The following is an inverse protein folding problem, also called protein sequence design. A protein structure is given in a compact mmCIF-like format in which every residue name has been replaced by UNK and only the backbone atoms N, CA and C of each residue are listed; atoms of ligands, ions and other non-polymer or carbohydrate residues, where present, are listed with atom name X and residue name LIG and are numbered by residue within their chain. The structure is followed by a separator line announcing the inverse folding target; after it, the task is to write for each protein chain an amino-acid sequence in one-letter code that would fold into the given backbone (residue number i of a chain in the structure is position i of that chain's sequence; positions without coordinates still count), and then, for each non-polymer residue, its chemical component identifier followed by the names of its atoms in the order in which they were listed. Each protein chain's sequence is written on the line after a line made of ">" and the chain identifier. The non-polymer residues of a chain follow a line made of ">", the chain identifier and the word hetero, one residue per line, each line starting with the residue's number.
data_IF_423112180125
#
_entry.id   IF_423112180125
#
_cell.length_a   1.000
_cell.length_b   1.000
_cell.length_c   1.000
_cell.angle_alpha   90.00
_cell.angle_beta   90.00
_cell.angle_gamma   90.00
#
_symmetry.space_group_name_H-M   'P 1'
#
loop_
_entity.id
_entity.type
_entity.pdbx_description
1 polymer ?
#
# COMPACT_ATOMS: atom_id res chain seq x y z
N UNK A 1 -19.79 24.54 -26.04
CA UNK A 1 -18.36 23.21 -25.24
C UNK A 1 -17.84 24.32 -23.83
N UNK A 2 -18.33 23.88 -22.79
CA UNK A 2 -17.44 23.86 -21.58
C UNK A 2 -16.13 24.06 -21.82
N UNK A 3 -15.42 25.20 -22.07
CA UNK A 3 -13.72 25.06 -21.95
C UNK A 3 -13.18 24.57 -20.57
N UNK A 4 -11.85 24.16 -20.42
CA UNK A 4 -11.03 23.56 -19.55
C UNK A 4 -11.15 23.84 -17.85
N UNK A 5 -11.23 25.28 -17.91
CA UNK A 5 -11.32 26.22 -16.87
C UNK A 5 -12.11 26.11 -15.83
N UNK A 6 -14.02 26.61 -16.69
CA UNK A 6 -14.88 26.00 -16.63
C UNK A 6 -15.09 24.92 -15.86
N UNK A 7 -15.18 24.12 -16.73
CA UNK A 7 -15.25 22.49 -16.18
C UNK A 7 -14.15 22.25 -14.82
N UNK A 8 -13.18 22.38 -14.85
CA UNK A 8 -12.46 22.27 -13.44
C UNK A 8 -13.25 23.17 -12.16
N UNK A 9 -13.69 24.53 -12.79
CA UNK A 9 -14.73 25.18 -11.88
C UNK A 9 -15.73 24.54 -11.40
N UNK A 10 -16.46 23.68 -11.79
CA UNK A 10 -17.91 23.07 -11.66
C UNK A 10 -17.75 22.02 -11.26
N UNK A 11 -16.83 21.01 -11.53
CA UNK A 11 -16.08 20.24 -10.52
C UNK A 11 -15.77 20.31 -9.38
N UNK A 12 -15.01 20.89 -9.40
CA UNK A 12 -14.81 21.75 -7.60
C UNK A 12 -16.10 22.28 -6.75
N UNK A 13 -17.02 23.03 -7.93
CA UNK A 13 -18.00 23.46 -6.87
C UNK A 13 -19.19 22.49 -6.25
N UNK A 14 -19.31 21.45 -7.45
CA UNK A 14 -19.70 19.90 -7.13
C UNK A 14 -19.18 19.37 -6.28
N UNK A 15 -18.05 19.06 -6.15
CA UNK A 15 -17.31 18.77 -5.10
C UNK A 15 -17.60 19.65 -3.22
N UNK A 16 -17.78 20.81 -3.52
CA UNK A 16 -18.03 21.48 -2.33
C UNK A 16 -18.95 21.26 -1.69
N UNK A 17 -20.25 21.49 -2.41
CA UNK A 17 -21.57 21.07 -2.16
C UNK A 17 -21.83 19.46 -1.95
N UNK A 18 -21.25 18.27 -2.89
CA UNK A 18 -22.05 17.17 -2.87
C UNK A 18 -21.12 15.99 -2.26
N UNK A 19 -19.60 16.48 -1.82
CA UNK A 19 -18.61 16.03 -1.18
C UNK A 19 -18.08 15.14 -1.88
N UNK A 20 -18.54 14.54 -3.18
CA UNK A 20 -17.91 13.85 -4.12
C UNK A 20 -18.69 14.07 -5.06
N UNK A 21 -17.94 13.49 -6.61
CA UNK A 21 -18.46 13.46 -7.91
C UNK A 21 -18.18 12.06 -8.51
N UNK A 22 -18.88 11.76 -9.78
CA UNK A 22 -19.12 10.64 -10.22
C UNK A 22 -18.67 10.92 -12.16
N UNK A 23 -18.04 10.53 -12.95
CA UNK A 23 -17.67 10.44 -13.84
C UNK A 23 -18.36 10.53 -14.85
N UNK A 24 -19.71 9.22 -14.74
CA UNK A 24 -20.68 9.46 -15.85
C UNK A 24 -21.95 10.55 -15.48
N UNK A 25 -21.99 10.86 -13.94
CA UNK A 25 -22.68 12.38 -13.90
C UNK A 25 -22.15 13.68 -14.75
N UNK A 26 -20.94 13.37 -14.84
CA UNK A 26 -20.15 14.10 -14.87
C UNK A 26 -20.06 14.66 -16.85
N UNK A 27 -20.07 13.45 -17.46
CA UNK A 27 -20.32 13.55 -18.42
C UNK A 27 -21.50 13.79 -19.08
N UNK A 28 -22.66 13.42 -18.84
CA UNK A 28 -24.02 13.73 -18.85
C UNK A 28 -24.33 15.52 -19.04
N UNK A 29 -24.00 15.65 -17.63
CA UNK A 29 -24.02 16.88 -17.31
C UNK A 29 -23.41 18.51 -17.88
N UNK A 30 -21.56 18.05 -18.80
CA UNK A 30 -20.93 18.68 -18.96
C UNK A 30 -21.08 18.27 -21.18
N UNK A 31 -21.24 17.57 -21.24
CA UNK A 31 -21.64 16.62 -22.39
C UNK A 31 -20.66 16.39 -23.12
N UNK A 32 -19.28 16.20 -22.53
CA UNK A 32 -18.10 15.85 -22.95
C UNK A 32 -17.47 13.94 -22.79
N UNK A 33 -16.60 13.53 -23.06
CA UNK A 33 -16.65 12.21 -23.00
C UNK A 33 -16.48 11.94 -22.09
N UNK A 34 -16.05 10.71 -21.37
CA UNK A 34 -15.17 9.95 -19.90
C UNK A 34 -14.16 9.99 -20.43
N UNK A 35 -12.97 10.16 -20.90
CA UNK A 35 -11.62 9.70 -21.66
C UNK A 35 -11.35 11.95 -20.62
N UNK A 36 -12.01 12.33 -21.43
CA UNK A 36 -12.23 13.78 -20.86
C UNK A 36 -12.05 14.12 -19.67
N UNK A 37 -13.15 13.81 -18.72
CA UNK A 37 -13.32 14.10 -17.38
C UNK A 37 -12.23 13.49 -16.86
N UNK A 38 -11.94 11.86 -16.79
CA UNK A 38 -10.78 11.39 -16.07
C UNK A 38 -9.45 12.29 -16.12
N UNK A 39 -9.03 12.98 -17.62
CA UNK A 39 -8.25 13.72 -17.39
C UNK A 39 -8.48 15.06 -16.65
N UNK A 40 -9.94 15.52 -16.63
CA UNK A 40 -9.68 17.10 -15.70
C UNK A 40 -10.00 16.18 -14.24
N UNK A 41 -9.93 15.00 -13.78
CA UNK A 41 -9.89 14.85 -12.32
C UNK A 41 -8.35 14.45 -12.09
N UNK A 42 -7.64 13.55 -12.81
CA UNK A 42 -6.45 13.73 -12.87
C UNK A 42 -5.77 15.01 -12.74
N UNK A 43 -5.76 16.40 -13.28
CA UNK A 43 -5.34 17.77 -13.38
C UNK A 43 -5.46 18.10 -11.93
N UNK A 44 -6.79 17.62 -11.36
CA UNK A 44 -7.21 18.75 -10.55
C UNK A 44 -6.80 17.91 -9.13
N UNK A 45 -6.49 16.49 -9.45
CA UNK A 45 -5.58 15.69 -7.75
C UNK A 45 -4.11 16.27 -8.03
N UNK A 46 -3.64 15.91 -9.54
CA UNK A 46 -2.22 16.35 -9.31
C UNK A 46 -1.84 17.76 -8.53
N UNK A 47 -2.73 18.86 -8.73
CA UNK A 47 -3.40 20.41 -7.85
C UNK A 47 -3.36 20.17 -6.56
N UNK A 48 -3.75 18.70 -6.23
CA UNK A 48 -4.07 18.61 -4.93
C UNK A 48 -5.52 19.31 -4.32
N UNK A 49 -6.85 19.69 -5.44
CA UNK A 49 -7.69 20.21 -5.35
C UNK A 49 -8.72 19.31 -4.62
N UNK A 50 -8.66 17.74 -5.17
CA UNK A 50 -9.56 16.81 -4.74
C UNK A 50 -8.46 15.42 -4.85
N UNK A 51 -9.49 14.03 -4.57
CA UNK A 51 -8.83 12.99 -4.44
C UNK A 51 -9.66 11.79 -4.92
N UNK A 52 -9.03 11.68 -5.83
CA UNK A 52 -9.74 10.55 -7.08
C UNK A 52 -10.29 8.92 -6.31
N UNK A 53 -11.38 8.92 -6.70
CA UNK A 53 -11.83 7.33 -6.26
C UNK A 53 -12.26 6.76 -7.54
N UNK A 54 -12.87 5.21 -7.49
CA UNK A 54 -13.13 4.25 -8.46
C UNK A 54 -14.72 5.23 -8.36
N UNK A 55 -14.82 5.52 -9.99
CA UNK A 55 -15.56 5.82 -10.35
C UNK A 55 -16.09 7.40 -10.65
N UNK A 56 -14.67 8.06 -9.88
CA UNK A 56 -15.04 9.33 -9.91
C UNK A 56 -13.82 10.64 -8.68
N UNK A 57 -14.40 11.70 -8.06
CA UNK A 57 -13.49 12.05 -7.07
C UNK A 57 -14.47 12.84 -5.85
N UNK A 58 -13.13 12.77 -4.34
CA UNK A 58 -13.96 13.40 -3.83
C UNK A 58 -13.39 14.09 -3.02
N UNK A 59 -13.87 15.01 -2.28
CA UNK A 59 -13.09 16.41 -1.44
C UNK A 59 -12.74 15.56 -0.28
N UNK A 60 -12.64 14.65 0.32
CA UNK A 60 -12.47 13.97 1.46
C UNK A 60 -11.50 12.72 1.10
N UNK A 61 -10.44 13.23 1.86
CA UNK A 61 -9.18 12.13 1.44
C UNK A 61 -9.85 10.83 1.78
N UNK A 62 -10.29 10.13 1.01
CA UNK A 62 -11.03 8.60 0.78
C UNK A 62 -9.88 7.10 1.83
N UNK A 63 -8.32 7.79 1.60
CA UNK A 63 -7.76 7.12 2.11
C UNK A 63 -7.18 7.78 3.74
N UNK A 64 -7.56 8.49 3.97
CA UNK A 64 -7.28 8.99 5.20
C UNK A 64 -8.52 8.12 6.23
N UNK A 65 -9.30 7.63 5.90
CA UNK A 65 -10.14 6.65 6.51
C UNK A 65 -9.17 5.40 7.13
N UNK A 66 -8.67 5.63 8.03
CA UNK A 66 -7.94 4.50 8.66
C UNK A 66 -8.95 3.71 9.26
N UNK A 67 -9.48 2.55 8.30
CA UNK A 67 -10.09 1.34 8.13
C UNK A 67 -9.39 0.32 9.53
N UNK A 68 -9.81 -0.20 10.21
CA UNK A 68 -9.94 -0.83 11.01
C UNK A 68 -9.04 -2.30 10.56
N UNK A 69 -8.07 -3.08 10.70
CA UNK A 69 -7.37 -3.77 9.99
C UNK A 69 -8.35 -5.32 9.78
N UNK A 70 -9.55 -5.55 10.43
CA UNK A 70 -10.63 -6.90 10.06
C UNK A 70 -11.90 -6.24 9.08
N UNK A 71 -11.62 -5.11 8.37
CA UNK A 71 -12.57 -4.78 7.48
C UNK A 71 -11.80 -4.66 6.60
N UNK A 72 -10.61 -4.35 6.54
CA UNK A 72 -9.66 -4.51 5.42
C UNK A 72 -9.04 -6.08 5.07
N UNK A 73 -9.18 -6.80 5.82
CA UNK A 73 -8.97 -8.23 5.75
C UNK A 73 -10.11 -8.96 4.73
N UNK A 74 -11.31 -8.43 4.58
CA UNK A 74 -12.32 -9.18 3.83
C UNK A 74 -12.39 -8.52 2.51
N UNK A 75 -11.60 -7.56 2.26
CA UNK A 75 -11.60 -6.54 0.86
C UNK A 75 -10.42 -7.47 0.36
N UNK A 76 -10.84 -7.52 -1.26
CA UNK A 76 -9.99 -8.73 -2.12
C UNK A 76 -9.32 -9.81 -1.57
N UNK A 77 -9.85 -10.78 -0.66
CA UNK A 77 -8.99 -11.76 0.01
C UNK A 77 -8.28 -12.73 -0.58
N UNK A 78 -8.89 -13.15 -2.07
CA UNK A 78 -8.46 -14.09 -2.86
C UNK A 78 -7.38 -13.70 -3.34
N UNK A 79 -7.12 -12.19 -3.82
CA UNK A 79 -6.30 -11.45 -4.54
C UNK A 79 -4.85 -11.57 -3.27
N UNK A 80 -5.27 -11.14 -2.11
CA UNK A 80 -4.24 -11.27 -1.21
C UNK A 80 -3.32 -12.74 -1.19
N UNK A 81 -4.29 -13.78 -1.02
CA UNK A 81 -3.38 -15.04 -0.84
C UNK A 81 -2.62 -15.32 -2.11
N UNK A 82 -3.25 -14.69 -3.44
CA UNK A 82 -2.02 -15.17 -4.59
C UNK A 82 -1.07 -14.65 -4.59
N UNK A 83 -0.90 -13.04 -4.03
CA UNK A 83 0.13 -12.21 -4.00
C UNK A 83 0.72 -12.67 -2.93
N UNK A 84 0.58 -13.17 -1.53
CA UNK A 84 1.26 -13.83 -0.35
C UNK A 84 2.14 -14.95 -1.01
N UNK A 85 1.08 -15.69 -1.60
CA UNK A 85 1.77 -17.01 -1.96
C UNK A 85 3.02 -16.77 -3.66
N UNK A 86 3.29 -15.99 -3.83
CA UNK A 86 4.18 -15.47 -5.14
C UNK A 86 5.45 -14.65 -4.25
N UNK A 87 4.81 -13.93 -2.92
CA UNK A 87 6.14 -13.30 -2.19
C UNK A 87 6.96 -14.50 -1.84
N UNK A 88 6.14 -15.81 -1.31
CA UNK A 88 7.17 -17.15 -0.41
C UNK A 88 8.31 -17.47 -1.46
N UNK A 89 8.29 -16.89 -2.86
CA UNK A 89 9.32 -17.63 -3.45
C UNK A 89 10.43 -16.57 -3.76
N UNK A 90 10.40 -16.09 -3.01
CA UNK A 90 11.53 -14.78 -2.75
C UNK A 90 12.37 -14.70 -1.37
N UNK A 91 11.76 -15.92 -0.28
CA UNK A 91 12.19 -16.12 0.81
C UNK A 91 13.12 -17.62 0.34
N UNK A 92 13.75 -18.12 -0.21
CA UNK A 92 14.39 -19.26 -0.59
C UNK A 92 15.55 -19.02 -0.33
N UNK A 93 16.64 -18.05 -0.50
CA UNK A 93 17.62 -17.87 -0.08
C UNK A 93 17.86 -17.42 0.73
N UNK A 94 17.04 -16.74 2.13
CA UNK A 94 17.37 -16.00 3.10
C UNK A 94 17.04 -16.65 4.19
N UNK A 95 17.72 -16.12 5.47
CA UNK A 95 17.75 -16.65 6.97
C UNK A 95 16.81 -15.90 7.47
N UNK A 96 16.30 -14.48 6.89
CA UNK A 96 16.06 -13.98 8.00
C UNK A 96 14.69 -12.70 7.33
N UNK A 97 13.38 -12.60 7.87
CA UNK A 97 12.58 -11.84 6.81
C UNK A 97 12.18 -11.05 7.53
N UNK A 98 11.64 -9.53 7.50
CA UNK A 98 10.53 -8.38 8.09
C UNK A 98 9.29 -9.20 7.42
N UNK A 99 8.23 -8.96 8.23
CA UNK A 99 7.00 -8.85 7.70
C UNK A 99 6.46 -7.98 8.35
N UNK A 100 5.70 -6.67 8.10
CA UNK A 100 5.16 -5.68 8.02
C UNK A 100 4.02 -5.50 8.40
N UNK A 101 3.20 -4.50 8.79
CA UNK A 101 1.56 -4.77 9.04
C UNK A 101 0.54 -4.67 7.91
N UNK A 102 -0.62 -5.28 8.19
CA UNK A 102 -1.32 -5.07 7.23
C UNK A 102 -1.80 -6.69 7.00
N UNK A 103 -3.14 -6.45 5.57
CA UNK A 103 -3.81 -7.83 5.62
C UNK A 103 -3.43 -8.81 4.40
N UNK A 104 -2.67 -8.19 3.58
CA UNK A 104 -2.22 -8.39 2.41
C UNK A 104 -0.65 -9.30 2.82
N UNK A 105 -0.09 -8.56 3.58
CA UNK A 105 1.23 -9.23 4.72
C UNK A 105 1.79 -9.91 5.80
N UNK A 106 0.00 -10.32 6.10
CA UNK A 106 -0.68 -11.51 7.25
C UNK A 106 -0.66 -12.70 6.22
N UNK A 107 -1.46 -12.75 5.20
CA UNK A 107 -1.23 -13.93 4.42
C UNK A 107 -0.33 -14.50 4.07
N UNK A 108 1.13 -13.84 3.97
CA UNK A 108 1.92 -14.30 3.83
C UNK A 108 2.85 -15.63 4.76
N UNK A 109 2.38 -14.66 6.26
CA UNK A 109 2.54 -15.38 7.62
C UNK A 109 1.94 -16.56 7.89
N UNK A 110 0.27 -16.46 7.58
CA UNK A 110 -0.13 -17.42 7.10
C UNK A 110 0.19 -18.82 5.73
N UNK A 111 0.85 -18.47 5.06
CA UNK A 111 1.42 -19.44 4.02
C UNK A 111 2.59 -19.41 4.08
N UNK A 112 3.16 -19.13 5.23
CA UNK A 112 4.73 -19.42 5.28
C UNK A 112 4.97 -20.77 5.82
N UNK A 113 5.58 -21.66 5.52
CA UNK A 113 5.41 -23.01 5.94
C UNK A 113 7.34 -23.49 6.13
N UNK A 114 8.35 -22.92 6.64
CA UNK A 114 9.86 -23.03 5.89
C UNK A 114 10.28 -24.55 6.11
N UNK A 115 11.24 -25.17 5.37
CA UNK A 115 12.13 -26.42 6.14
C UNK A 115 13.06 -26.23 6.45
N UNK A 116 13.92 -25.16 6.62
CA UNK A 116 14.98 -24.53 7.77
C UNK A 116 14.56 -23.35 8.59
N UNK A 117 15.46 -23.35 9.21
CA UNK A 117 15.32 -22.27 10.11
C UNK A 117 15.33 -20.65 9.54
N UNK A 118 14.42 -19.50 10.07
CA UNK A 118 14.00 -18.83 9.13
C UNK A 118 13.53 -17.40 10.59
N UNK A 119 13.98 -16.61 11.27
CA UNK A 119 14.08 -15.43 11.80
C UNK A 119 12.98 -14.64 11.37
N UNK A 120 11.91 -14.52 11.81
CA UNK A 120 11.07 -13.75 11.29
C UNK A 120 10.36 -12.06 12.20
N UNK A 121 11.31 -11.10 11.89
CA UNK A 121 10.94 -9.82 12.60
C UNK A 121 9.48 -9.00 12.00
N UNK A 122 8.78 -8.24 13.50
CA UNK A 122 7.23 -7.85 12.57
C UNK A 122 7.24 -6.74 13.87
N UNK A 123 6.53 -5.45 13.14
CA UNK A 123 5.45 -4.63 14.41
C UNK A 123 4.86 -5.71 14.39
N UNK A 124 3.82 -6.44 13.71
CA UNK A 124 2.55 -6.84 13.79
C UNK A 124 1.69 -8.20 14.56
N UNK A 125 1.53 -7.71 15.85
CA UNK A 125 0.83 -8.49 16.45
C UNK A 125 0.11 -10.19 15.98
N UNK A 126 -0.36 -9.84 14.99
CA UNK A 126 -1.09 -11.04 14.46
C UNK A 126 0.10 -11.48 13.52
N UNK A 127 1.08 -11.35 13.01
CA UNK A 127 1.65 -11.92 12.44
C UNK A 127 3.12 -12.82 13.35
N UNK A 128 2.96 -12.18 14.75
CA UNK A 128 4.00 -12.86 15.39
C UNK A 128 3.00 -13.94 16.36
N UNK A 129 1.59 -13.51 16.66
CA UNK A 129 1.11 -14.82 17.31
C UNK A 129 0.42 -16.12 16.05
N UNK A 130 0.39 -15.57 14.72
CA UNK A 130 0.51 -17.06 13.77
C UNK A 130 1.35 -18.03 13.69
N UNK A 131 2.62 -16.71 13.40
CA UNK A 131 3.73 -17.77 13.55
C UNK A 131 4.50 -18.43 14.60
N UNK A 132 4.17 -17.70 16.27
CA UNK A 132 4.91 -17.78 17.26
C UNK A 132 4.75 -19.51 17.48
N UNK A 133 4.18 -20.43 16.95
CA UNK A 133 3.96 -21.72 17.33
C UNK A 133 4.53 -22.59 15.66
N UNK A 134 4.99 -21.94 15.10
CA UNK A 134 5.75 -22.83 13.57
C UNK A 134 7.09 -23.31 13.50
N UNK A 135 6.64 -24.43 13.42
CA UNK A 135 8.20 -24.87 12.96
C UNK A 135 9.15 -24.31 12.26
N UNK A 136 10.74 -24.24 12.83
CA UNK A 136 11.22 -23.52 12.36
C UNK A 136 11.49 -22.10 11.95
N UNK A 137 10.73 -21.38 12.93
CA UNK A 137 10.64 -19.88 12.71
C UNK A 137 10.54 -19.46 13.98
N UNK A 138 11.55 -18.42 14.08
CA UNK A 138 11.93 -17.76 15.18
C UNK A 138 11.29 -16.57 15.01
N UNK A 139 10.68 -15.88 15.87
CA UNK A 139 10.12 -14.41 15.80
C UNK A 139 10.70 -13.51 16.57
N UNK A 140 10.98 -11.93 16.30
CA UNK A 140 11.50 -11.58 17.16
C UNK A 140 10.28 -9.89 16.66
N UNK A 141 9.38 -9.95 17.65
CA UNK A 141 8.43 -8.85 17.89
C UNK A 141 8.98 -7.71 18.55
N UNK A 142 8.81 -7.10 17.39
CA UNK A 142 8.66 -5.54 18.06
C UNK A 142 8.57 -5.11 19.05
N UNK A 143 9.34 -4.17 19.93
CA UNK A 143 7.99 -3.80 20.86
C UNK A 143 7.92 -2.11 20.68
N UNK A 144 6.73 -1.43 21.62
CA UNK A 144 6.13 -0.45 21.73
C UNK A 144 4.98 0.08 21.89
N UNK A 145 4.20 1.21 21.38
CA UNK A 145 3.24 1.28 21.71
C UNK A 145 1.95 0.81 20.41
N UNK A 146 1.08 -0.05 20.91
CA UNK A 146 0.07 -0.70 20.02
C UNK A 146 -0.85 0.01 19.11
N UNK A 147 -1.09 0.17 18.05
CA UNK A 147 -1.57 0.76 17.51
C UNK A 147 -2.89 -0.12 16.98
N UNK A 148 -4.33 0.02 17.43
CA UNK A 148 -5.50 -0.57 17.50
C UNK A 148 -5.78 -0.97 15.85
N UNK A 149 -5.64 0.09 15.17
CA UNK A 149 -6.48 -0.14 13.58
C UNK A 149 -5.86 -0.90 12.72
N UNK A 150 -4.28 -1.03 13.41
CA UNK A 150 -2.98 -1.93 12.55
C UNK A 150 -2.97 -3.31 13.33
N UNK A 151 -3.20 -3.58 14.68
CA UNK A 151 -2.84 -4.45 15.42
C UNK A 151 -0.87 -4.70 15.42
N UNK A 152 -1.03 -3.57 15.06
CA UNK A 152 0.89 -3.51 15.33
C UNK A 152 1.42 -2.36 16.24
N UNK A 153 2.70 -2.72 16.56
CA UNK A 153 3.24 -1.38 17.04
C UNK A 153 4.21 -0.15 16.18
N UNK A 154 4.28 0.51 17.21
CA UNK A 154 4.94 1.98 16.57
C UNK A 154 5.82 2.77 17.97
N UNK A 155 6.31 3.70 17.00
CA UNK A 155 7.09 4.95 17.79
C UNK A 155 8.74 4.16 17.97
N UNK A 156 9.17 4.84 19.12
CA UNK A 156 10.89 5.27 19.07
C UNK A 156 11.05 3.75 19.36
N UNK A 157 10.82 3.02 20.52
CA UNK A 157 11.31 2.08 21.10
C UNK A 157 11.53 0.48 19.46
N UNK A 158 10.43 0.83 19.11
CA UNK A 158 10.29 -0.10 17.97
C UNK A 158 11.34 -0.14 16.88
N UNK A 159 11.59 1.69 16.71
CA UNK A 159 12.86 1.96 15.97
C UNK A 159 14.11 1.52 16.07
N UNK A 160 14.45 2.08 17.65
CA UNK A 160 15.51 1.44 18.22
C UNK A 160 16.08 -0.01 18.52
N UNK A 161 14.75 -0.68 18.17
CA UNK A 161 15.25 -2.25 17.92
C UNK A 161 15.71 -2.79 17.01
N UNK A 162 15.80 -2.16 15.75
CA UNK A 162 16.01 -1.87 14.57
C UNK A 162 17.59 -1.60 13.96
N UNK A 163 18.57 -1.09 14.84
CA UNK A 163 19.34 -0.33 14.95
C UNK A 163 20.35 -1.05 14.64
N UNK A 164 20.11 -2.30 15.42
CA UNK A 164 21.26 -3.25 14.93
C UNK A 164 20.88 -4.88 14.23
N UNK A 165 20.04 -4.30 13.61
CA UNK A 165 19.34 -5.45 12.28
C UNK A 165 19.84 -5.04 11.14
N UNK A 166 20.18 -6.02 10.67
CA UNK A 166 20.18 -6.70 8.93
C UNK A 166 19.36 -7.78 9.14
N UNK A 167 18.50 -7.26 7.65
CA UNK A 167 17.57 -8.17 7.31
C UNK A 167 17.53 -8.51 5.46
N UNK A 168 17.53 -9.85 5.12
CA UNK A 168 17.39 -10.22 3.96
C UNK A 168 15.97 -9.53 3.07
N UNK A 169 14.51 -9.88 3.66
CA UNK A 169 13.74 -9.49 2.75
C UNK A 169 12.35 -8.60 3.56
N UNK A 170 11.91 -8.07 2.74
CA UNK A 170 11.14 -6.79 3.98
C UNK A 170 10.00 -7.05 3.19
N UNK A 171 8.41 -7.73 3.44
CA UNK A 171 7.38 -7.95 2.76
C UNK A 171 6.84 -6.52 3.62
N UNK A 172 6.57 -5.64 2.59
CA UNK A 172 5.87 -3.89 3.20
C UNK A 172 4.72 -4.06 2.58
N UNK A 173 3.65 -3.98 3.60
CA UNK A 173 2.14 -3.80 3.32
C UNK A 173 1.83 -1.87 2.99
N UNK A 174 0.82 -1.97 2.32
CA UNK A 174 0.34 -0.49 1.69
C UNK A 174 -0.53 -0.04 1.79
N UNK A 175 -1.30 1.28 1.66
CA UNK A 175 -2.58 1.51 1.45
C UNK A 175 -2.34 2.72 0.05
N UNK A 176 -1.24 2.95 -0.10
CA UNK A 176 -1.01 3.89 -1.35
C UNK A 176 0.11 3.76 -2.35
N UNK A 177 -0.06 3.51 -3.68
CA UNK A 177 1.23 3.76 -4.36
C UNK A 177 0.78 4.54 -5.48
N UNK A 178 1.38 5.55 -5.69
CA UNK A 178 1.69 6.59 -6.66
C UNK A 178 3.03 7.03 -7.27
N UNK A 179 3.33 6.77 -8.78
CA UNK A 179 4.21 7.23 -9.13
C UNK A 179 5.40 8.52 -9.40
N UNK A 180 4.17 8.97 -8.73
CA UNK A 180 5.16 10.20 -8.21
C UNK A 180 5.53 10.42 -6.53
N UNK A 181 4.72 9.95 -6.02
CA UNK A 181 4.91 10.31 -4.26
C UNK A 181 5.65 9.27 -3.72
N UNK A 182 5.36 8.13 -4.84
CA UNK A 182 5.98 6.37 -3.98
C UNK A 182 4.72 5.82 -3.30
N UNK A 183 5.28 5.04 -2.12
CA UNK A 183 4.98 4.66 -1.36
C UNK A 183 4.57 5.40 0.26
N UNK A 184 2.85 4.97 0.63
CA UNK A 184 2.14 5.70 1.66
C UNK A 184 1.30 4.49 2.20
N UNK A 185 1.15 5.01 3.53
CA UNK A 185 0.37 4.47 4.03
C UNK A 185 -0.13 5.69 5.04
N UNK A 186 -1.84 5.08 5.90
CA UNK A 186 -2.69 5.81 6.31
C UNK A 186 -2.01 6.75 8.00
N UNK A 187 -1.33 6.01 8.02
CA UNK A 187 -0.96 6.59 9.14
C UNK A 187 0.78 7.09 9.50
N UNK A 188 1.25 8.09 9.84
CA UNK A 188 2.48 9.15 10.00
C UNK A 188 3.28 8.58 10.92
N UNK A 189 2.92 7.55 12.05
CA UNK A 189 4.25 6.60 12.78
C UNK A 189 4.16 5.47 12.02
N UNK A 190 3.34 4.71 11.65
CA UNK A 190 3.53 3.64 10.67
C UNK A 190 4.49 3.83 9.94
N UNK A 191 4.29 5.16 9.03
CA UNK A 191 5.19 5.22 7.71
C UNK A 191 6.24 5.55 8.42
N UNK A 192 7.05 6.11 9.81
CA UNK A 192 8.35 6.05 10.40
C UNK A 192 8.99 5.06 10.64
N UNK A 193 8.13 3.92 10.90
CA UNK A 193 8.41 2.57 11.49
C UNK A 193 9.05 2.03 10.22
N UNK A 194 8.34 1.97 9.05
CA UNK A 194 8.26 1.11 7.93
C UNK A 194 9.41 2.20 7.05
N UNK A 195 9.73 3.41 7.15
CA UNK A 195 11.02 3.75 6.48
C UNK A 195 12.09 2.99 7.24
N UNK A 196 11.94 2.93 8.64
CA UNK A 196 13.80 2.18 9.06
C UNK A 196 13.47 0.70 8.80
N UNK A 197 12.58 0.43 8.63
CA UNK A 197 12.35 -1.39 8.50
C UNK A 197 12.80 -1.41 6.97
N UNK A 198 12.77 -0.07 5.90
CA UNK A 198 13.21 -0.44 4.82
C UNK A 198 14.92 -0.35 4.74
N UNK A 199 15.48 1.08 5.47
CA UNK A 199 16.72 0.71 5.52
C UNK A 199 17.51 -0.21 6.43
N UNK A 200 17.08 -1.05 6.95
CA UNK A 200 17.20 -2.68 7.63
C UNK A 200 17.50 -3.69 6.56
N UNK A 201 16.31 -3.57 5.61
CA UNK A 201 16.38 -4.82 4.63
C UNK A 201 17.21 -4.17 3.29
N UNK A 202 17.73 -6.29 2.94
CA UNK A 202 18.57 -6.05 1.83
C UNK A 202 17.67 -5.86 0.06
N UNK A 203 16.23 -6.39 0.20
CA UNK A 203 15.61 -6.57 -0.27
C UNK A 203 13.71 -6.20 0.04
N UNK A 204 13.48 -4.83 -0.46
CA UNK A 204 12.19 -4.39 -0.28
C UNK A 204 11.44 -5.05 -1.50
N UNK A 205 9.92 -5.95 -0.95
CA UNK A 205 8.83 -5.97 -1.78
C UNK A 205 7.27 -5.62 -1.16
N UNK A 206 7.11 -5.06 -2.28
CA UNK A 206 5.85 -4.28 -1.65
C UNK A 206 4.74 -5.08 -2.31
N UNK A 207 3.61 -5.58 -1.45
CA UNK A 207 2.72 -6.75 -1.42
C UNK A 207 1.35 -5.46 -1.12
N UNK A 208 0.60 -5.28 -2.69
CA UNK A 208 -0.58 -4.59 -2.55
C UNK A 208 -1.51 -4.93 -3.47
N UNK A 209 -2.83 -5.74 -3.71
CA UNK A 209 -3.83 -5.35 -4.86
C UNK A 209 -3.86 -4.46 -5.44
N UNK A 210 -4.41 -4.10 -6.71
CA UNK A 210 -4.76 -3.24 -7.43
C UNK A 210 -5.30 -2.05 -7.18
N UNK A 211 -6.44 -2.31 -5.72
CA UNK A 211 -7.01 -1.07 -5.51
C UNK A 211 -5.78 -0.08 -4.76
N UNK A 212 -4.82 -0.54 -4.46
CA UNK A 212 -3.61 0.69 -4.06
C UNK A 212 -2.92 1.84 -4.86
N UNK A 213 -3.21 1.05 -6.06
CA UNK A 213 -2.40 1.84 -7.17
C UNK A 213 -3.44 3.65 -7.51
N UNK A 214 -2.55 4.37 -7.99
CA UNK A 214 -3.03 5.73 -8.22
C UNK A 214 -3.55 6.54 -7.00
N UNK A 215 -3.21 5.80 -5.39
CA UNK A 215 -3.35 6.54 -4.33
C UNK A 215 -2.22 6.95 -3.58
N UNK A 216 -2.87 8.11 -2.39
CA UNK A 216 -1.58 8.41 -2.08
C UNK A 216 -2.20 8.61 -0.33
N UNK A 217 -1.87 7.78 0.61
CA UNK A 217 -1.98 7.83 2.58
C UNK A 217 -1.48 9.41 2.66
N UNK A 218 -1.83 9.16 4.09
CA UNK A 218 -1.02 10.43 4.57
C UNK A 218 0.03 10.42 4.97
N UNK A 219 1.10 9.44 5.10
CA UNK A 219 2.06 9.02 5.64
C UNK A 219 2.84 8.47 4.60
N UNK A 220 3.59 8.99 4.02
CA UNK A 220 4.79 8.66 3.12
C UNK A 220 5.96 7.82 3.58
N UNK A 221 5.93 6.68 2.95
CA UNK A 221 7.03 5.94 3.74
C UNK A 221 8.25 5.97 2.97
N UNK A 222 8.09 5.87 1.31
CA UNK A 222 9.42 5.37 0.86
C UNK A 222 9.43 6.35 -0.93
N UNK A 223 9.91 6.49 -1.58
CA UNK A 223 10.15 6.91 -3.19
C UNK A 223 10.08 5.44 -3.95
N UNK A 224 9.66 5.07 -4.66
CA UNK A 224 10.25 4.13 -5.82
C UNK A 224 10.91 3.39 -5.77
N UNK A 225 12.12 4.33 -5.74
CA UNK A 225 13.33 4.40 -6.05
C UNK A 225 13.97 3.22 -5.11
N UNK A 226 13.64 2.67 -4.17
CA UNK A 226 13.84 2.77 -2.77
C UNK A 226 13.15 0.78 -2.82
N UNK A 227 12.17 0.51 -3.68
CA UNK A 227 11.52 -0.22 -3.55
C UNK A 227 12.18 -1.36 -4.91
N UNK A 228 12.15 -3.08 -4.72
CA UNK A 228 12.66 -3.40 -5.78
C UNK A 228 11.84 -4.70 -6.30
N UNK A 229 10.98 -4.65 -5.73
CA UNK A 229 9.88 -5.88 -6.11
C UNK A 229 8.38 -5.09 -6.06
N UNK A 230 7.42 -5.42 -6.76
CA UNK A 230 6.19 -5.24 -5.86
C UNK A 230 5.42 -6.33 -6.85
N UNK A 231 4.68 -6.96 -6.02
CA UNK A 231 3.31 -8.35 -6.25
C UNK A 231 2.18 -7.89 -5.92
N UNK A 232 1.70 -7.94 -7.52
CA UNK A 232 -0.06 -7.45 -7.35
C UNK A 232 -0.52 -8.26 -7.98
N UNK A 233 -1.87 -7.81 -7.86
CA UNK A 233 -3.36 -8.90 -9.27
C UNK A 233 -3.26 -8.56 -10.48
N UNK A 234 -4.07 -9.34 -10.80
CA UNK A 234 -4.48 -8.93 -12.27
C UNK A 234 -5.30 -7.65 -12.81
N UNK A 235 -6.12 -6.81 -12.07
CA UNK A 235 -6.08 -5.86 -12.07
C UNK A 235 -6.02 -4.51 -12.42
N UNK A 236 -4.34 -4.57 -12.18
CA UNK A 236 -4.13 -3.74 -12.24
C UNK A 236 -3.04 -3.00 -13.58
N UNK A 237 -3.67 -1.54 -13.87
CA UNK A 237 -3.40 -1.19 -15.59
C UNK A 237 -2.46 -1.32 -15.84
N UNK A 238 -1.87 -1.93 -17.24
CA UNK A 238 -0.64 -2.80 -17.71
C UNK A 238 -0.07 -1.09 -18.14
N UNK A 239 -0.58 0.29 -18.45
CA UNK A 239 0.03 1.39 -18.24
C UNK A 239 1.07 1.54 -17.14
N UNK A 240 0.06 1.36 -16.13
CA UNK A 240 1.13 1.22 -14.37
C UNK A 240 2.28 0.04 -14.06
N UNK A 241 1.71 -0.77 -14.43
CA UNK A 241 2.88 -2.04 -14.64
C UNK A 241 4.38 -1.58 -15.89
N UNK A 242 3.72 -0.72 -16.18
CA UNK A 242 5.22 -0.58 -17.19
C UNK A 242 5.59 0.61 -17.04
N UNK A 243 5.12 1.65 -16.98
CA UNK A 243 6.15 2.67 -15.89
C UNK A 243 6.77 2.35 -14.94
N UNK A 244 6.14 1.33 -13.97
CA UNK A 244 6.53 0.84 -12.58
C UNK A 244 8.21 0.37 -13.22
N UNK A 245 8.06 -0.69 -14.25
CA UNK A 245 9.26 -1.52 -14.76
C UNK A 245 10.13 -0.80 -15.78
N UNK A 246 9.98 0.48 -16.27
CA UNK A 246 10.49 1.39 -16.18
C UNK A 246 11.57 2.13 -15.41
N UNK A 247 11.39 2.35 -14.58
CA UNK A 247 12.11 2.12 -13.10
C UNK A 247 12.67 1.65 -12.22
N UNK A 248 13.38 0.36 -13.07
CA UNK A 248 13.99 -0.91 -12.61
C UNK A 248 13.35 -1.94 -11.46
N UNK A 249 12.12 -1.35 -11.37
CA UNK A 249 11.46 -2.12 -10.10
C UNK A 249 10.82 -3.66 -10.90
N UNK A 250 10.72 -4.60 -10.34
CA UNK A 250 10.65 -6.27 -11.03
C UNK A 250 9.24 -5.80 -10.63
N UNK A 251 7.72 -6.18 -11.16
CA UNK A 251 6.70 -6.39 -11.26
C UNK A 251 5.94 -7.74 -11.53
N UNK A 252 5.65 -8.72 -10.61
CA UNK A 252 4.65 -9.62 -10.19
C UNK A 252 3.30 -9.24 -10.59
N UNK A 253 2.55 -10.07 -11.20
CA UNK A 253 1.09 -9.40 -11.57
C UNK A 253 0.48 -11.37 -11.29
N UNK A 254 -0.03 -11.65 -10.45
CA UNK A 254 -0.59 -13.20 -9.87
C UNK A 254 -2.77 -13.08 -10.05
#
# INVERSE_FOLDING_TARGET
>A
MMNITDRHQYILEKLKKDGKVNIFELMEEMGVSGVTIRKDLKLLEDKNLMYRIRGGGSINNPYAADRPIYEKELINADEKKRIAKAALELISETDSIMIGSGTTVFEVARALFPNKHLTVITPALRVALELSNRSHVEVLQLGGLIRPNSSSVMGASAMQMLDDISCGVFFLGVDGIDLNFGISISNFSEAALNQKMIETAQTVVVLADSTKFDRRGLGRICGLEQVHYIITDRNVSNSTVKAIKEMDIKVIVV
#
